data_IF_336820728456
#
_entry.id   IF_336820728456
#
_cell.length_a   1.000
_cell.length_b   1.000
_cell.length_c   1.000
_cell.angle_alpha   90.00
_cell.angle_beta   90.00
_cell.angle_gamma   90.00
#
_symmetry.space_group_name_H-M   'P 1'
#
loop_
_entity.id
_entity.type
_entity.pdbx_description
1 polymer ?
#
# COMPACT_ATOMS: atom_id res chain seq x y z
N UNK A 1 29.95 -2.23 -20.94
CA UNK A 1 28.36 -1.11 -20.77
C UNK A 1 29.32 0.41 -19.99
N UNK A 2 28.49 1.39 -20.62
CA UNK A 2 28.60 2.58 -19.81
C UNK A 2 28.35 2.58 -18.35
N UNK A 3 28.95 3.19 -17.62
CA UNK A 3 28.71 3.24 -15.64
C UNK A 3 27.60 4.49 -15.67
N UNK A 4 26.54 3.46 -15.35
CA UNK A 4 25.26 4.84 -15.45
C UNK A 4 25.86 5.75 -14.08
N UNK A 5 25.65 7.10 -14.32
CA UNK A 5 26.14 8.07 -12.88
C UNK A 5 24.90 7.56 -11.69
N UNK A 6 25.11 8.25 -10.64
CA UNK A 6 24.34 7.86 -9.39
C UNK A 6 23.32 8.38 -9.65
N UNK A 7 23.36 9.77 -10.10
CA UNK A 7 21.90 10.64 -9.91
C UNK A 7 21.30 9.92 -11.39
N UNK A 8 21.29 9.04 -12.28
CA UNK A 8 20.47 8.03 -13.34
C UNK A 8 20.12 7.06 -12.41
N UNK A 9 21.26 6.30 -12.06
CA UNK A 9 20.55 5.24 -11.12
C UNK A 9 19.20 5.64 -10.40
N UNK A 10 19.23 6.27 -9.51
CA UNK A 10 18.08 7.19 -8.56
C UNK A 10 17.02 7.55 -9.41
N UNK A 11 16.83 8.19 -10.41
CA UNK A 11 16.00 7.95 -11.31
C UNK A 11 15.24 7.48 -11.89
N UNK A 12 16.14 6.38 -12.49
CA UNK A 12 15.18 4.93 -13.01
C UNK A 12 14.55 4.53 -11.67
N UNK A 13 15.24 4.05 -10.47
CA UNK A 13 14.65 3.84 -9.58
C UNK A 13 13.20 3.93 -8.98
N UNK A 14 13.23 5.98 -9.21
CA UNK A 14 12.19 6.19 -8.81
C UNK A 14 11.16 5.57 -10.09
N UNK A 15 11.01 5.54 -11.06
CA UNK A 15 10.55 5.50 -12.03
C UNK A 15 9.98 4.23 -12.26
N UNK A 16 11.13 3.20 -11.89
CA UNK A 16 10.10 1.39 -11.33
C UNK A 16 9.52 1.74 -10.03
N UNK A 17 9.69 2.69 -9.45
CA UNK A 17 8.60 2.19 -7.59
C UNK A 17 7.72 2.93 -8.42
N UNK A 18 7.67 4.01 -9.14
CA UNK A 18 5.94 4.19 -9.29
C UNK A 18 5.31 3.26 -10.14
N UNK A 19 6.21 2.56 -11.26
CA UNK A 19 5.29 1.79 -11.93
C UNK A 19 4.73 0.63 -10.96
N UNK A 20 5.78 0.06 -9.91
CA UNK A 20 5.46 -1.23 -8.75
C UNK A 20 3.78 -0.65 -8.30
N UNK A 21 4.17 0.82 -7.68
CA UNK A 21 2.96 1.56 -7.27
C UNK A 21 1.57 1.27 -8.30
N UNK A 22 1.64 2.20 -8.89
CA UNK A 22 0.76 2.06 -10.00
C UNK A 22 0.27 0.05 -10.24
N UNK A 23 1.03 -0.93 -10.54
CA UNK A 23 0.89 -1.96 -10.90
C UNK A 23 -0.22 -2.89 -9.58
N UNK A 24 0.58 -2.44 -8.55
CA UNK A 24 0.09 -2.86 -7.32
C UNK A 24 -1.13 -1.97 -6.96
N UNK A 25 -1.55 -0.81 -7.19
CA UNK A 25 -3.12 0.14 -6.78
C UNK A 25 -3.21 -0.39 -7.71
N UNK A 26 -3.86 -1.01 -9.01
CA UNK A 26 -4.74 -1.72 -9.87
C UNK A 26 -5.20 -3.38 -9.37
N UNK A 27 -3.82 -4.13 -9.84
CA UNK A 27 -4.16 -5.30 -9.71
C UNK A 27 -3.59 -5.82 -8.58
N UNK A 28 -3.07 -5.21 -7.41
CA UNK A 28 -2.65 -6.27 -6.30
C UNK A 28 -0.70 -6.97 -6.50
N UNK A 29 -0.77 -7.45 -5.11
CA UNK A 29 0.54 -7.81 -5.34
C UNK A 29 1.13 -9.22 -6.04
N UNK A 30 0.05 -10.28 -6.87
CA UNK A 30 0.41 -10.99 -7.07
C UNK A 30 0.75 -10.47 -8.68
N UNK A 31 0.16 -9.20 -9.26
CA UNK A 31 0.76 -9.02 -10.63
C UNK A 31 2.19 -8.30 -10.16
N UNK A 32 2.74 -7.92 -9.39
CA UNK A 32 3.81 -7.22 -9.14
C UNK A 32 5.05 -8.01 -9.07
N UNK A 33 5.47 -8.61 -10.83
CA UNK A 33 5.82 -10.12 -10.92
C UNK A 33 7.85 -8.73 -11.78
N UNK A 34 8.69 -9.78 -11.58
CA UNK A 34 9.37 -9.41 -12.82
C UNK A 34 9.24 -9.86 -13.94
N UNK A 35 8.50 -10.66 -14.39
CA UNK A 35 7.86 -10.61 -16.19
C UNK A 35 6.88 -9.25 -16.17
N UNK A 36 5.73 -8.62 -14.68
CA UNK A 36 5.32 -7.42 -15.46
C UNK A 36 6.55 -6.50 -15.99
N UNK A 37 7.50 -5.85 -14.47
CA UNK A 37 8.24 -5.06 -14.74
C UNK A 37 9.21 -4.96 -15.95
N UNK A 38 9.35 -6.34 -16.65
CA UNK A 38 10.23 -6.41 -17.76
C UNK A 38 9.71 -6.19 -18.77
N UNK A 39 8.22 -6.59 -19.08
CA UNK A 39 7.29 -6.10 -19.99
C UNK A 39 7.36 -4.70 -20.18
N UNK A 40 7.02 -4.16 -18.80
CA UNK A 40 6.36 -2.76 -19.36
C UNK A 40 7.38 -1.83 -19.19
N UNK A 41 9.03 -2.31 -19.01
CA UNK A 41 10.16 -1.10 -18.69
C UNK A 41 11.06 -1.55 -20.17
N UNK A 42 10.77 -2.58 -20.98
CA UNK A 42 11.18 -3.13 -21.46
C UNK A 42 12.90 -3.57 -21.00
N UNK A 43 12.81 -4.19 -19.59
CA UNK A 43 14.50 -3.94 -19.46
C UNK A 43 14.30 -5.93 -18.94
N UNK A 44 15.30 -6.06 -19.26
CA UNK A 44 15.75 -7.63 -18.47
C UNK A 44 15.74 -7.81 -17.05
N UNK A 45 15.14 -9.05 -16.92
CA UNK A 45 14.86 -9.25 -15.12
C UNK A 45 15.88 -9.19 -14.45
N UNK A 46 17.35 -9.88 -15.32
CA UNK A 46 18.78 -9.50 -14.28
C UNK A 46 19.08 -7.97 -14.28
N UNK A 47 18.53 -7.15 -14.72
CA UNK A 47 18.76 -5.38 -14.33
C UNK A 47 17.78 -4.93 -14.00
N UNK A 48 16.20 -5.61 -13.05
CA UNK A 48 15.84 -5.02 -12.38
C UNK A 48 15.99 -6.22 -10.92
N UNK A 49 17.13 -7.11 -11.11
CA UNK A 49 17.08 -7.99 -10.00
C UNK A 49 18.17 -7.06 -8.98
N UNK A 50 19.16 -6.08 -10.21
CA UNK A 50 20.34 -5.11 -9.36
C UNK A 50 19.83 -4.04 -8.91
N UNK A 51 17.85 -3.47 -9.26
CA UNK A 51 17.56 -2.67 -8.05
C UNK A 51 16.79 -3.49 -6.91
N UNK A 52 16.08 -4.30 -7.34
CA UNK A 52 15.42 -5.05 -6.07
C UNK A 52 16.00 -6.92 -6.28
N UNK A 53 16.75 -7.03 -5.00
CA UNK A 53 17.32 -8.63 -4.86
C UNK A 53 16.26 -9.47 -4.98
N UNK A 54 15.22 -9.35 -4.56
CA UNK A 54 13.82 -10.72 -4.41
C UNK A 54 12.62 -9.42 -4.53
N UNK A 55 11.31 -10.56 -4.85
CA UNK A 55 9.87 -9.80 -4.85
C UNK A 55 9.61 -9.10 -3.91
N UNK A 56 10.33 -9.32 -2.62
CA UNK A 56 9.45 -8.81 -1.26
C UNK A 56 10.10 -7.49 -1.64
N UNK A 57 11.43 -7.16 -2.02
CA UNK A 57 11.95 -5.70 -2.25
C UNK A 57 11.33 -4.55 -2.94
N UNK A 58 10.15 -5.01 -3.80
CA UNK A 58 9.21 -4.33 -4.37
C UNK A 58 8.48 -3.52 -3.31
N UNK A 59 8.16 -4.28 -2.01
CA UNK A 59 7.89 -3.58 -1.18
C UNK A 59 8.44 -2.18 -0.76
N UNK A 60 9.26 -2.00 -0.73
CA UNK A 60 10.41 -0.63 -0.19
C UNK A 60 9.59 0.39 -1.25
N UNK A 61 9.07 0.06 -2.52
CA UNK A 61 8.44 1.19 -3.28
C UNK A 61 7.28 1.87 -2.85
N UNK A 62 6.56 0.68 -2.49
CA UNK A 62 5.28 1.37 -1.19
C UNK A 62 5.43 2.08 -0.48
N UNK A 63 6.76 2.35 0.03
CA UNK A 63 7.34 2.94 1.23
C UNK A 63 7.08 4.41 1.42
N UNK A 64 6.14 5.04 2.00
CA UNK A 64 5.07 6.93 2.28
C UNK A 64 4.55 6.89 1.01
N UNK A 65 3.99 6.05 0.04
CA UNK A 65 3.14 6.36 -1.13
C UNK A 65 1.74 6.04 -0.44
N UNK A 66 1.31 5.27 0.62
CA UNK A 66 0.51 4.50 0.60
C UNK A 66 -0.52 5.65 1.86
N UNK A 67 0.50 6.56 2.59
CA UNK A 67 -0.39 6.97 3.34
C UNK A 67 -0.80 8.21 2.60
N UNK A 68 -0.40 8.65 1.57
CA UNK A 68 -1.29 10.12 0.64
C UNK A 68 -2.58 9.93 0.78
N UNK A 69 -2.93 8.13 0.01
CA UNK A 69 -4.01 7.83 -0.69
C UNK A 69 -4.71 7.50 0.58
N UNK A 70 -4.79 7.13 2.41
CA UNK A 70 -5.52 7.27 2.74
C UNK A 70 -5.73 8.53 3.47
N UNK A 71 -5.38 9.40 3.48
CA UNK A 71 -5.52 10.77 3.77
C UNK A 71 -6.04 11.35 2.30
N UNK A 72 -6.11 10.99 1.58
CA UNK A 72 -7.47 11.48 0.81
C UNK A 72 -8.69 11.25 0.67
N UNK A 73 -8.63 9.89 1.59
CA UNK A 73 -9.99 9.28 1.49
C UNK A 73 -10.81 9.44 2.94
N UNK A 74 -10.14 9.47 3.78
CA UNK A 74 -10.72 9.22 5.09
C UNK A 74 -11.02 10.70 5.23
N UNK A 75 -12.23 11.59 5.91
CA UNK A 75 -12.33 12.11 6.62
C UNK A 75 -12.56 12.11 8.37
N UNK A 76 -12.12 12.78 8.90
CA UNK A 76 -11.70 13.15 10.43
C UNK A 76 -12.24 13.73 11.28
N UNK A 77 -13.48 14.67 11.04
CA UNK A 77 -14.20 15.30 11.15
C UNK A 77 -15.17 14.67 12.50
N UNK A 78 -15.51 13.98 12.43
CA UNK A 78 -15.96 12.54 13.55
C UNK A 78 -15.83 11.55 13.14
N UNK A 79 -16.08 10.76 14.50
CA UNK A 79 -16.11 9.32 14.40
C UNK A 79 -17.12 8.54 13.20
N UNK A 80 -18.48 9.45 12.98
CA UNK A 80 -18.96 8.60 12.07
C UNK A 80 -18.92 9.29 10.89
N UNK A 81 -18.36 10.36 10.52
CA UNK A 81 -17.70 10.46 8.91
C UNK A 81 -16.14 10.23 9.03
N UNK A 82 -15.72 9.69 9.67
CA UNK A 82 -14.63 8.52 9.35
C UNK A 82 -14.99 7.32 9.06
N UNK A 83 -15.75 6.43 9.96
CA UNK A 83 -16.24 5.26 9.57
C UNK A 83 -17.12 5.43 8.11
N UNK A 84 -18.13 6.72 7.85
CA UNK A 84 -18.56 6.93 6.52
C UNK A 84 -17.59 6.85 5.62
N UNK A 85 -16.96 7.53 5.18
CA UNK A 85 -15.72 8.08 4.24
C UNK A 85 -15.00 6.59 4.38
N UNK A 86 -14.48 5.94 5.05
CA UNK A 86 -13.93 4.68 5.39
C UNK A 86 -15.03 3.70 4.12
N UNK A 87 -16.04 3.46 4.60
CA UNK A 87 -17.00 2.38 3.60
C UNK A 87 -16.89 2.90 1.93
N UNK A 88 -17.43 4.36 2.23
CA UNK A 88 -16.93 5.01 0.72
C UNK A 88 -15.83 4.30 0.57
N UNK A 89 -14.86 4.96 0.97
CA UNK A 89 -13.13 4.53 0.22
C UNK A 89 -12.81 3.11 -0.12
N UNK A 90 -13.43 2.26 0.52
CA UNK A 90 -13.64 0.99 0.37
C UNK A 90 -14.59 0.40 -1.47
N UNK A 91 -15.19 0.99 -1.75
CA UNK A 91 -15.37 1.41 -3.41
C UNK A 91 -14.96 1.97 -4.08
N UNK A 92 -13.72 2.44 -3.37
CA UNK A 92 -12.19 3.38 -4.98
C UNK A 92 -11.62 1.94 -4.65
N UNK A 93 -11.09 1.70 -6.19
CA UNK A 93 -10.24 0.93 -6.06
C UNK A 93 -8.41 1.00 -5.82
N UNK A 94 -7.67 2.40 -5.32
CA UNK A 94 -6.57 2.31 -4.62
C UNK A 94 -6.69 1.91 -2.97
N UNK A 95 -7.98 2.50 -2.35
CA UNK A 95 -8.01 2.44 -0.85
C UNK A 95 -8.25 0.96 -1.10
N UNK A 96 -9.55 0.42 -1.46
CA UNK A 96 -9.39 -1.18 -1.40
C UNK A 96 -8.35 -1.82 -1.76
N UNK A 97 -7.15 -1.49 -2.28
CA UNK A 97 -6.13 -2.53 -2.66
C UNK A 97 -5.24 -2.34 -1.18
N UNK A 98 -5.00 -1.17 -0.88
CA UNK A 98 -4.19 -0.35 0.03
C UNK A 98 -4.99 -1.27 1.41
N UNK A 99 -6.51 -1.30 1.80
CA UNK A 99 -7.00 -2.24 2.85
C UNK A 99 -6.66 -4.43 2.12
N UNK A 100 -7.17 -4.03 1.30
CA UNK A 100 -6.68 -5.78 1.05
C UNK A 100 -5.31 -6.00 0.71
N UNK A 101 -4.46 -5.04 1.08
CA UNK A 101 -2.86 -5.48 1.55
C UNK A 101 -2.46 -5.80 3.44
N UNK A 102 -3.60 -4.82 3.93
CA UNK A 102 -3.15 -5.12 4.78
C UNK A 102 -3.72 -6.91 5.68
N UNK A 103 -4.84 -6.71 5.45
CA UNK A 103 -5.22 -7.51 5.86
C UNK A 103 -4.79 -8.79 5.13
N UNK A 104 -4.20 -8.93 4.01
CA UNK A 104 -3.64 -10.25 3.85
C UNK A 104 -1.76 -10.26 3.88
N UNK A 105 -1.55 -9.44 4.41
CA UNK A 105 0.01 -9.50 5.38
C UNK A 105 -0.41 -9.73 6.70
N UNK A 106 -1.59 -9.59 7.57
CA UNK A 106 -2.01 -9.77 8.78
C UNK A 106 -2.15 -11.38 8.45
N UNK A 107 -2.10 -12.06 7.53
CA UNK A 107 -2.64 -13.42 7.60
C UNK A 107 -1.39 -14.48 7.18
N UNK A 108 -0.58 -13.90 6.80
CA UNK A 108 1.15 -14.51 6.88
C UNK A 108 1.75 -14.62 7.90
N UNK A 109 2.40 -15.63 8.07
CA UNK A 109 2.72 -16.38 8.79
C UNK A 109 3.87 -14.99 9.58
N UNK A 110 4.12 -14.38 9.27
CA UNK A 110 5.18 -13.22 9.26
C UNK A 110 5.00 -12.48 8.72
N UNK A 111 4.39 -11.58 9.38
CA UNK A 111 3.75 -10.02 8.55
C UNK A 111 4.84 -8.93 8.19
N UNK A 112 4.96 -8.42 6.99
CA UNK A 112 5.84 -7.81 6.56
C UNK A 112 6.40 -6.37 7.99
N UNK A 113 7.21 -6.39 7.94
CA UNK A 113 7.61 -5.03 8.62
C UNK A 113 7.07 -3.45 8.02
N UNK A 114 7.19 -3.46 7.36
CA UNK A 114 6.34 -1.98 6.46
C UNK A 114 4.93 -2.05 6.87
N UNK A 115 4.06 -3.29 7.01
CA UNK A 115 2.98 -3.34 7.08
C UNK A 115 2.24 -2.70 8.48
N UNK A 116 3.13 -3.60 9.89
CA UNK A 116 3.19 -3.17 11.04
C UNK A 116 3.10 -1.89 11.04
N UNK A 117 4.26 -0.91 10.81
CA UNK A 117 4.62 0.35 10.34
C UNK A 117 3.34 1.24 10.13
N UNK A 118 2.76 0.72 8.40
CA UNK A 118 1.62 1.09 8.08
C UNK A 118 0.68 1.34 9.17
N UNK A 119 0.16 0.28 9.21
CA UNK A 119 -1.17 0.20 10.67
C UNK A 119 -1.24 0.90 11.55
N UNK A 120 0.21 0.82 12.59
CA UNK A 120 0.49 1.67 13.62
C UNK A 120 0.68 2.77 13.26
N UNK A 121 0.79 3.72 12.03
CA UNK A 121 0.78 5.05 11.54
C UNK A 121 -0.21 5.47 11.48
N UNK A 122 -1.36 4.78 11.19
CA UNK A 122 -2.88 4.71 10.94
C UNK A 122 -3.75 4.41 12.06
N UNK A 123 -3.37 3.83 13.18
CA UNK A 123 -3.76 4.02 14.58
C UNK A 123 -3.73 5.63 15.07
N UNK A 124 -2.22 5.70 14.88
CA UNK A 124 -1.84 6.73 15.38
C UNK A 124 -2.15 8.06 14.79
N UNK A 125 -2.85 7.99 13.77
CA UNK A 125 -3.30 9.02 12.87
C UNK A 125 -4.88 9.41 13.63
N UNK A 126 -5.38 8.25 13.62
CA UNK A 126 -6.74 8.13 14.62
C UNK A 126 -6.88 8.89 15.70
N UNK A 127 -5.69 8.61 16.36
CA UNK A 127 -5.61 9.06 17.83
C UNK A 127 -4.97 10.27 18.01
N UNK A 128 -4.63 11.32 17.22
CA UNK A 128 -4.37 12.19 17.00
C UNK A 128 -5.52 13.09 16.14
N UNK A 129 -6.12 12.79 15.56
CA UNK A 129 -7.42 13.01 14.65
C UNK A 129 -8.62 13.04 15.74
N UNK A 130 -8.73 12.10 16.31
CA UNK A 130 -10.11 11.63 16.69
C UNK A 130 -9.74 11.43 18.25
N UNK A 131 -9.31 12.48 19.02
CA UNK A 131 -8.81 12.53 20.48
C UNK A 131 -9.26 11.61 21.85
N UNK A 132 -10.83 12.11 21.30
CA UNK A 132 -11.70 11.44 22.25
C UNK A 132 -12.53 10.18 21.77
N UNK A 133 -11.81 9.45 20.88
CA UNK A 133 -12.24 8.19 20.35
C UNK A 133 -11.40 7.24 20.90
N UNK A 134 -11.86 6.21 21.26
CA UNK A 134 -10.86 4.82 21.26
C UNK A 134 -10.24 4.36 19.64
N UNK A 135 -9.15 4.89 19.92
CA UNK A 135 -8.77 5.03 18.24
C UNK A 135 -8.19 3.22 17.30
N UNK A 136 -7.68 2.93 18.77
CA UNK A 136 -7.42 1.05 18.45
C UNK A 136 -8.76 0.62 17.97
N UNK A 137 -9.47 0.75 18.58
CA UNK A 137 -11.48 0.17 18.60
C UNK A 137 -12.09 0.38 17.34
N UNK A 138 -11.37 1.70 16.89
CA UNK A 138 -12.10 2.37 15.94
C UNK A 138 -11.67 1.66 14.60
N UNK A 139 -10.29 1.62 14.67
CA UNK A 139 -9.29 1.02 13.78
C UNK A 139 -9.94 -0.89 13.33
N UNK A 140 -9.62 -1.33 14.38
CA UNK A 140 -10.40 -2.61 14.76
C UNK A 140 -12.24 -2.92 13.83
N UNK A 141 -12.61 -1.99 14.40
CA UNK A 141 -14.34 -1.96 13.12
C UNK A 141 -14.42 -1.95 12.32
N UNK A 142 -13.51 -0.98 11.91
CA UNK A 142 -13.52 -0.52 9.97
C UNK A 142 -13.18 -1.34 9.27
N UNK A 143 -11.58 -2.10 10.39
CA UNK A 143 -10.90 -3.57 9.61
C UNK A 143 -12.10 -4.47 9.20
N UNK A 144 -12.34 -4.89 10.71
CA UNK A 144 -13.28 -5.82 10.42
C UNK A 144 -14.56 -5.61 9.29
N UNK A 145 -14.90 -4.90 9.31
CA UNK A 145 -16.28 -4.52 8.54
C UNK A 145 -15.39 -4.74 6.69
N UNK A 146 -14.04 -3.73 6.82
CA UNK A 146 -13.61 -4.33 5.25
C UNK A 146 -13.51 -5.50 5.05
N UNK A 147 -13.23 -6.54 5.86
CA UNK A 147 -12.75 -7.76 5.55
C UNK A 147 -14.41 -8.66 4.76
N UNK A 148 -15.46 -8.32 5.86
CA UNK A 148 -16.98 -8.62 5.18
C UNK A 148 -17.13 -7.66 3.75
N UNK A 149 -17.37 -6.60 3.93
CA UNK A 149 -17.51 -5.88 2.26
C UNK A 149 -16.64 -6.47 1.52
N UNK A 150 -15.00 -6.81 1.78
CA UNK A 150 -14.46 -7.26 0.57
C UNK A 150 -14.46 -8.12 0.01
N UNK A 151 -15.19 -9.16 0.78
CA UNK A 151 -15.45 -10.31 0.31
C UNK A 151 -16.57 -10.62 -0.66
N UNK A 152 -17.89 -9.45 -0.06
CA UNK A 152 -18.94 -9.65 -1.47
C UNK A 152 -18.51 -8.39 -2.30
N UNK A 153 -17.53 -7.83 -2.42
CA UNK A 153 -16.98 -6.99 -3.49
C UNK A 153 -17.30 -8.04 -5.11
N UNK A 154 -17.96 -7.53 -5.81
CA UNK A 154 -17.52 -8.32 -7.19
C UNK A 154 -16.34 -7.64 -8.21
#
# INVERSE_FOLDING_TARGET
MARITQQQKEENKANYNALIVKIFLAEGWSSVTYDRLAKETGLRKSTLQGYYPSNSDFAVALKGKIFPIIAATLDFSSKDTFIQSWERGLSQTEFSMVIRMFIANAAMKESHPQTKAGVTKLIELVAHKLPEENALQLIDSVMGTSVIKLLFAD
#
